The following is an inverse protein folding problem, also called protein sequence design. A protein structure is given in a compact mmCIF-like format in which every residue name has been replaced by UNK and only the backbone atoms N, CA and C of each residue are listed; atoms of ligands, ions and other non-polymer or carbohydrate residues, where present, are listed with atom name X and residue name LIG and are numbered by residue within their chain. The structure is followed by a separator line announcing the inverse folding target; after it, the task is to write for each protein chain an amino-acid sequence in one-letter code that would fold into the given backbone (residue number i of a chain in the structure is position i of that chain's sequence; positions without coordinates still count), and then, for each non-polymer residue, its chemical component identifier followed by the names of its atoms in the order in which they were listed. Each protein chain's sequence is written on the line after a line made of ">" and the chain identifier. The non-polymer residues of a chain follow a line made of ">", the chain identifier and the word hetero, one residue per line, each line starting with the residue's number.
data_IF_805903907296
#
_entry.id   IF_805903907296
#
_cell.length_a   1.000
_cell.length_b   1.000
_cell.length_c   1.000
_cell.angle_alpha   90.00
_cell.angle_beta   90.00
_cell.angle_gamma   90.00
#
_symmetry.space_group_name_H-M   'P 1'
#
loop_
_entity.id
_entity.type
_entity.pdbx_description
1 polymer ?
#
# COMPACT_ATOMS: atom_id res chain seq x y z
N UNK A 1 4.08 -8.69 -26.71
CA UNK A 1 5.90 -8.50 -27.15
C UNK A 1 5.34 -7.02 -28.12
N UNK A 2 5.15 -5.84 -26.91
CA UNK A 2 5.41 -4.59 -26.99
C UNK A 2 6.45 -4.21 -27.21
N UNK A 3 7.53 -4.24 -28.16
CA UNK A 3 9.13 -3.62 -28.11
C UNK A 3 8.59 -2.14 -28.00
N UNK A 4 9.49 -1.62 -26.57
CA UNK A 4 9.20 -0.05 -26.57
C UNK A 4 9.53 0.70 -27.61
N UNK A 5 8.68 1.20 -27.95
CA UNK A 5 8.74 1.82 -29.38
C UNK A 5 10.13 2.99 -29.22
N UNK A 6 10.75 3.42 -29.82
CA UNK A 6 11.83 4.51 -29.83
C UNK A 6 11.63 5.38 -30.28
N UNK A 7 10.59 5.50 -31.11
CA UNK A 7 10.52 6.54 -31.97
C UNK A 7 8.33 6.30 -32.29
N UNK A 8 8.08 7.91 -32.46
CA UNK A 8 6.50 8.19 -32.58
C UNK A 8 6.85 8.95 -33.60
N UNK A 9 5.24 9.47 -33.92
CA UNK A 9 5.00 10.96 -35.11
C UNK A 9 4.62 11.84 -33.62
N UNK A 10 5.47 13.37 -33.97
CA UNK A 10 4.99 14.37 -32.91
C UNK A 10 3.63 15.01 -33.29
N UNK A 11 2.51 15.26 -32.58
CA UNK A 11 0.95 15.44 -33.04
C UNK A 11 1.56 16.81 -33.42
N UNK A 12 2.16 17.83 -33.32
CA UNK A 12 2.40 19.76 -33.28
C UNK A 12 2.84 19.30 -34.76
N UNK A 13 3.93 18.93 -35.50
CA UNK A 13 4.21 18.88 -36.36
C UNK A 13 4.29 17.71 -37.24
N UNK A 14 3.81 16.50 -37.09
CA UNK A 14 3.94 15.61 -37.96
C UNK A 14 5.42 15.02 -37.92
N UNK A 15 6.23 15.10 -37.51
CA UNK A 15 7.99 14.83 -37.94
C UNK A 15 8.09 13.50 -37.05
N UNK A 16 8.84 12.70 -36.83
CA UNK A 16 9.34 11.38 -36.08
C UNK A 16 9.92 11.91 -35.03
N UNK A 17 9.85 11.43 -33.62
CA UNK A 17 10.05 12.97 -32.39
C UNK A 17 10.56 10.91 -31.48
N UNK A 18 11.33 11.51 -30.63
CA UNK A 18 12.35 10.31 -29.88
C UNK A 18 11.61 10.95 -28.25
N UNK A 19 11.45 12.44 -27.92
CA UNK A 19 10.79 12.68 -26.20
C UNK A 19 9.91 12.10 -26.48
N UNK A 20 9.78 11.57 -25.29
CA UNK A 20 8.41 10.76 -24.65
C UNK A 20 7.81 11.89 -23.70
N UNK A 21 6.49 11.92 -23.60
CA UNK A 21 6.05 12.52 -22.29
C UNK A 21 6.68 11.86 -21.14
N UNK A 22 7.07 12.98 -20.54
CA UNK A 22 7.21 12.54 -19.43
C UNK A 22 6.17 11.87 -18.50
N UNK A 23 5.26 11.83 -18.11
CA UNK A 23 4.05 11.46 -17.30
C UNK A 23 3.60 9.77 -17.75
N UNK A 24 2.89 9.92 -19.45
CA UNK A 24 2.62 8.64 -19.97
C UNK A 24 3.30 8.01 -20.63
N UNK A 25 4.21 8.25 -21.28
CA UNK A 25 4.94 8.13 -21.86
C UNK A 25 4.59 7.53 -23.13
N UNK A 26 3.98 7.70 -23.94
CA UNK A 26 3.09 7.30 -24.84
C UNK A 26 3.11 8.57 -26.17
N UNK A 27 2.97 9.78 -25.42
CA UNK A 27 2.96 10.44 -27.03
C UNK A 27 4.53 10.78 -27.00
N UNK A 28 5.00 11.00 -28.25
CA UNK A 28 6.26 11.42 -28.71
C UNK A 28 6.34 13.01 -29.45
N UNK A 29 6.83 13.66 -29.06
CA UNK A 29 7.14 15.38 -29.32
C UNK A 29 8.77 15.27 -30.00
N UNK A 30 9.31 16.25 -30.82
CA UNK A 30 10.43 16.65 -30.83
C UNK A 30 11.17 17.72 -29.89
N UNK A 31 10.50 18.15 -29.26
CA UNK A 31 11.06 18.75 -27.84
C UNK A 31 9.96 19.07 -26.52
N UNK A 32 10.71 20.00 -26.19
CA UNK A 32 9.44 20.55 -24.77
C UNK A 32 8.78 21.51 -25.09
N UNK A 33 9.04 22.00 -26.35
CA UNK A 33 7.71 23.11 -27.31
C UNK A 33 7.17 22.48 -27.48
N UNK A 34 7.01 21.36 -28.42
CA UNK A 34 6.04 21.16 -28.78
C UNK A 34 5.17 20.15 -27.85
N UNK A 35 5.28 19.99 -27.15
CA UNK A 35 4.81 19.15 -25.53
C UNK A 35 4.11 20.28 -25.29
N UNK A 36 4.53 21.34 -24.82
CA UNK A 36 3.97 21.90 -24.42
C UNK A 36 2.89 23.16 -24.94
N UNK A 37 2.71 23.36 -26.28
CA UNK A 37 1.89 23.40 -26.87
C UNK A 37 0.88 22.53 -27.20
N UNK A 38 0.82 21.13 -27.39
CA UNK A 38 0.26 20.10 -27.43
C UNK A 38 -0.62 19.93 -26.14
N UNK A 39 0.14 20.15 -24.95
CA UNK A 39 -1.05 20.07 -23.34
C UNK A 39 -1.53 20.23 -23.47
N UNK A 40 -2.57 21.52 -24.07
CA UNK A 40 -4.08 21.73 -23.39
C UNK A 40 -4.83 20.53 -24.20
N UNK A 41 -4.58 19.78 -25.28
CA UNK A 41 -5.10 18.54 -26.05
C UNK A 41 -4.78 17.33 -25.24
N UNK A 42 -3.30 16.94 -25.10
CA UNK A 42 -2.82 16.04 -24.23
C UNK A 42 -3.27 15.73 -22.86
N UNK A 43 -3.30 16.84 -22.17
CA UNK A 43 -3.31 16.51 -20.65
C UNK A 43 -4.51 15.69 -20.12
N UNK A 44 -5.47 16.01 -20.65
CA UNK A 44 -7.28 15.30 -20.59
C UNK A 44 -6.84 13.30 -21.08
N UNK A 45 -5.85 13.00 -21.69
CA UNK A 45 -5.97 11.75 -22.18
C UNK A 45 -4.19 11.56 -21.56
N UNK A 46 -3.60 12.53 -20.95
CA UNK A 46 -1.99 12.06 -20.52
C UNK A 46 -2.08 11.19 -19.31
N UNK A 47 -2.81 11.15 -18.19
CA UNK A 47 -2.73 11.00 -16.86
C UNK A 47 -3.55 9.39 -16.71
N UNK A 48 -4.42 8.89 -17.77
CA UNK A 48 -4.92 7.92 -17.82
C UNK A 48 -6.17 7.76 -16.79
N UNK A 49 -6.03 8.84 -15.66
CA UNK A 49 -7.29 8.45 -14.95
C UNK A 49 -7.85 9.97 -14.46
N UNK A 50 -9.05 9.98 -13.76
CA UNK A 50 -9.74 11.41 -12.92
C UNK A 50 -9.92 10.92 -12.02
N UNK A 51 -10.73 12.38 -11.04
CA UNK A 51 -10.90 11.93 -9.77
C UNK A 51 -12.60 11.34 -9.96
N UNK A 52 -12.90 10.70 -9.75
CA UNK A 52 -14.34 10.59 -9.32
C UNK A 52 -15.32 11.00 -8.00
N UNK A 53 -16.48 11.00 -7.73
CA UNK A 53 -17.07 11.18 -6.62
C UNK A 53 -18.24 9.98 -6.68
N UNK A 54 -18.09 9.65 -5.93
CA UNK A 54 -19.82 8.89 -4.69
C UNK A 54 -19.96 9.13 -3.20
N UNK A 55 -21.25 8.78 -3.36
CA UNK A 55 -21.67 8.36 -2.37
C UNK A 55 -20.84 7.70 -0.73
N UNK A 56 -20.00 6.72 -1.48
CA UNK A 56 -19.50 5.10 -0.39
C UNK A 56 -18.18 5.82 -0.42
N UNK A 57 -17.45 6.25 -1.38
CA UNK A 57 -16.03 6.64 -1.99
C UNK A 57 -15.66 7.43 -1.46
N UNK A 58 -16.64 8.61 -1.39
CA UNK A 58 -16.07 10.22 -1.44
C UNK A 58 -15.18 10.41 -2.87
N UNK A 59 -13.92 11.01 -2.98
CA UNK A 59 -13.24 11.27 -4.06
C UNK A 59 -12.49 9.71 -4.25
N UNK A 60 -12.31 9.52 -5.30
CA UNK A 60 -11.71 8.37 -6.01
C UNK A 60 -10.69 8.48 -7.21
N UNK A 61 -10.00 7.74 -7.23
CA UNK A 61 -9.34 7.55 -8.79
C UNK A 61 -10.25 6.76 -9.70
N UNK A 62 -10.22 7.31 -10.95
CA UNK A 62 -11.32 6.19 -12.22
C UNK A 62 -10.10 6.58 -13.01
N UNK A 63 -10.15 5.42 -13.60
CA UNK A 63 -9.21 4.71 -15.18
C UNK A 63 -10.32 5.42 -16.33
N UNK A 64 -9.48 6.58 -16.49
CA UNK A 64 -10.03 7.39 -17.71
C UNK A 64 -10.10 6.33 -19.56
N UNK A 65 -9.48 5.20 -19.27
CA UNK A 65 -8.95 4.45 -20.29
C UNK A 65 -8.57 3.13 -20.10
N UNK A 66 -8.58 1.75 -20.70
CA UNK A 66 -8.08 0.94 -20.24
C UNK A 66 -6.53 1.05 -20.20
N UNK A 67 -6.06 0.18 -19.53
CA UNK A 67 -4.48 0.54 -18.67
C UNK A 67 -4.03 -1.48 -18.89
N UNK A 68 -2.86 -1.17 -19.66
CA UNK A 68 -2.11 -2.51 -19.78
C UNK A 68 -1.24 -2.60 -18.66
N UNK A 69 -0.92 -4.35 -17.99
CA UNK A 69 -0.13 -3.91 -17.04
C UNK A 69 1.24 -3.74 -17.38
N UNK A 70 1.89 -3.07 -16.87
CA UNK A 70 3.13 -1.87 -16.26
C UNK A 70 2.39 -0.58 -17.22
N UNK A 71 1.54 -0.03 -17.12
CA UNK A 71 1.54 1.26 -17.62
C UNK A 71 1.11 1.76 -16.14
N UNK A 72 1.92 3.16 -16.59
CA UNK A 72 2.32 4.13 -15.80
C UNK A 72 0.95 4.60 -15.10
N UNK A 73 0.51 4.46 -14.16
CA UNK A 73 -0.77 5.78 -13.71
C UNK A 73 -0.69 6.90 -13.17
N UNK A 74 0.58 6.90 -12.40
CA UNK A 74 0.79 8.31 -11.85
C UNK A 74 2.41 8.18 -11.23
N UNK A 75 2.74 9.08 -11.21
CA UNK A 75 4.38 9.48 -10.87
C UNK A 75 3.95 10.74 -10.01
N UNK A 76 4.42 10.83 -8.59
CA UNK A 76 4.24 12.33 -7.57
C UNK A 76 5.08 12.11 -6.30
N UNK A 77 5.52 13.13 -5.99
CA UNK A 77 6.79 13.96 -4.90
C UNK A 77 5.41 14.05 -3.52
N UNK A 78 5.42 13.37 -2.47
CA UNK A 78 4.87 13.90 -1.31
C UNK A 78 4.57 15.44 -1.10
N UNK A 79 3.31 15.45 -0.52
CA UNK A 79 2.65 16.89 0.04
C UNK A 79 3.56 17.01 1.46
N UNK A 80 3.57 15.97 2.32
CA UNK A 80 4.61 15.94 3.24
C UNK A 80 5.08 14.39 3.67
N UNK A 81 6.00 14.62 4.34
CA UNK A 81 7.02 12.89 5.01
C UNK A 81 7.40 13.03 5.68
N UNK A 82 7.95 12.16 6.89
CA UNK A 82 8.55 11.94 7.96
C UNK A 82 8.69 10.47 8.60
N UNK A 83 9.33 10.49 9.98
CA UNK A 83 9.08 9.23 10.42
C UNK A 83 7.65 8.50 10.58
N UNK A 84 7.33 7.58 10.95
CA UNK A 84 6.31 7.05 10.74
C UNK A 84 6.07 7.43 12.56
N UNK A 85 4.53 7.77 12.84
CA UNK A 85 4.04 8.31 14.33
C UNK A 85 4.10 6.65 15.17
N UNK A 86 3.99 5.76 14.81
CA UNK A 86 4.36 4.15 15.63
C UNK A 86 5.98 3.89 15.65
N UNK A 87 7.00 4.49 14.78
CA UNK A 87 7.88 4.08 14.89
C UNK A 87 9.07 4.31 16.40
N UNK A 88 9.60 3.54 16.66
CA UNK A 88 10.68 3.39 17.37
C UNK A 88 12.25 3.78 17.35
N UNK A 89 12.53 3.18 15.88
CA UNK A 89 13.62 4.21 15.34
C UNK A 89 14.14 5.24 15.43
N UNK A 90 15.36 5.44 15.68
CA UNK A 90 15.82 7.27 15.22
C UNK A 90 16.44 7.28 13.92
N UNK A 91 15.88 8.45 13.44
CA UNK A 91 15.61 8.85 12.13
C UNK A 91 16.34 10.07 11.97
N UNK A 92 17.13 10.65 11.19
CA UNK A 92 17.74 11.54 10.49
C UNK A 92 16.60 12.51 10.39
N UNK A 93 16.57 14.32 10.71
CA UNK A 93 16.05 14.83 10.77
C UNK A 93 16.07 15.44 9.47
N UNK A 94 16.95 15.24 8.99
CA UNK A 94 17.22 15.80 7.92
C UNK A 94 16.50 15.36 6.66
N UNK A 95 16.60 13.48 6.32
CA UNK A 95 16.47 12.74 5.12
C UNK A 95 15.54 11.52 5.88
N UNK A 96 15.18 11.46 6.52
CA UNK A 96 14.50 10.23 7.48
C UNK A 96 15.02 9.45 7.16
N UNK A 97 16.39 8.86 7.25
CA UNK A 97 17.16 7.97 6.95
C UNK A 97 17.77 7.34 8.34
N UNK A 98 17.27 5.58 8.41
CA UNK A 98 17.74 5.56 10.19
C UNK A 98 19.27 5.71 10.51
N UNK A 99 19.30 5.87 11.60
CA UNK A 99 20.50 6.32 12.30
C UNK A 99 20.46 6.26 13.74
N UNK A 100 20.34 4.58 13.84
CA UNK A 100 19.91 4.24 15.13
C UNK A 100 21.48 3.85 15.87
N UNK A 101 22.05 3.59 15.51
CA UNK A 101 23.82 3.78 15.85
C UNK A 101 24.35 5.03 15.80
N UNK A 102 24.10 5.89 15.28
CA UNK A 102 24.87 6.91 14.97
C UNK A 102 24.54 8.48 15.81
N UNK A 103 25.08 8.67 16.27
CA UNK A 103 24.94 10.14 17.70
C UNK A 103 25.03 11.57 17.23
N UNK A 104 25.17 11.37 16.10
CA UNK A 104 25.62 12.84 15.32
C UNK A 104 24.17 13.53 15.12
N UNK A 105 24.24 14.96 15.75
CA UNK A 105 23.10 15.55 16.13
C UNK A 105 23.17 17.31 15.32
N UNK A 106 21.78 17.64 14.95
CA UNK A 106 21.91 18.76 14.67
C UNK A 106 22.65 19.89 15.46
N UNK A 107 23.69 21.19 14.69
CA UNK A 107 24.00 22.07 15.88
C UNK A 107 23.06 22.85 16.58
N UNK A 108 21.94 23.37 16.30
CA UNK A 108 21.15 23.96 16.39
C UNK A 108 20.20 22.86 17.47
N UNK A 109 19.37 22.03 17.33
CA UNK A 109 18.48 21.79 17.62
C UNK A 109 18.44 20.42 18.54
N UNK A 110 19.61 20.04 18.19
CA UNK A 110 19.66 18.58 18.72
C UNK A 110 19.44 17.31 18.79
N UNK A 111 18.50 17.57 17.35
CA UNK A 111 18.00 16.41 16.86
C UNK A 111 18.80 15.37 16.34
N UNK A 112 18.34 13.92 16.14
CA UNK A 112 19.32 13.14 15.50
C UNK A 112 19.05 13.55 14.37
N UNK A 113 20.56 13.40 13.52
CA UNK A 113 20.82 13.36 12.16
C UNK A 113 22.04 12.08 11.43
N UNK A 114 21.79 11.89 10.37
CA UNK A 114 22.60 10.90 9.84
C UNK A 114 24.09 11.02 9.73
N UNK A 115 24.48 12.45 9.41
CA UNK A 115 25.70 13.09 9.29
C UNK A 115 25.81 14.61 9.46
N UNK A 116 26.59 15.48 9.92
CA UNK A 116 26.88 16.87 10.02
C UNK A 116 26.53 17.13 9.17
N UNK A 117 26.85 17.06 8.16
CA UNK A 117 26.62 17.84 5.81
C UNK A 117 25.79 16.77 5.82
N UNK A 118 24.44 16.21 6.33
CA UNK A 118 23.04 15.79 5.30
C UNK A 118 22.53 17.05 4.86
N UNK A 119 22.50 16.94 3.65
CA UNK A 119 21.53 18.26 2.43
C UNK A 119 20.54 18.38 3.04
N UNK A 120 19.60 17.52 3.57
CA UNK A 120 18.36 17.57 4.34
C UNK A 120 18.29 18.54 5.49
N UNK A 121 19.70 18.97 6.25
CA UNK A 121 19.24 20.44 6.86
C UNK A 121 19.82 21.08 6.33
N UNK A 122 20.32 21.44 5.15
CA UNK A 122 20.43 23.29 4.45
C UNK A 122 19.33 23.04 3.74
N UNK A 123 18.51 22.30 3.72
CA UNK A 123 17.18 22.62 2.99
C UNK A 123 16.24 23.73 3.36
N UNK A 124 15.91 24.48 2.98
CA UNK A 124 15.25 25.66 3.22
C UNK A 124 13.26 25.06 3.62
N UNK A 125 13.20 24.00 2.67
CA UNK A 125 11.84 23.91 2.41
C UNK A 125 11.33 22.09 3.64
N UNK A 126 12.83 22.19 4.20
CA UNK A 126 12.43 20.67 5.11
C UNK A 126 12.83 21.33 6.41
N UNK A 127 14.18 20.73 7.14
CA UNK A 127 14.72 21.03 8.43
C UNK A 127 15.19 22.24 8.57
N UNK A 128 15.25 23.10 7.95
CA UNK A 128 15.71 25.02 8.34
C UNK A 128 14.41 25.47 8.82
N UNK A 129 13.42 24.99 8.48
CA UNK A 129 11.96 25.68 8.95
C UNK A 129 11.41 24.93 9.94
N UNK A 130 11.70 23.59 10.48
CA UNK A 130 11.03 23.30 11.66
C UNK A 130 12.34 23.30 12.41
N UNK A 131 13.84 23.36 12.45
CA UNK A 131 14.67 23.64 12.98
C UNK A 131 14.59 24.74 14.04
N UNK A 132 14.36 25.90 13.62
CA UNK A 132 14.37 27.02 14.87
C UNK A 132 12.90 26.85 15.41
N UNK A 133 12.12 26.16 14.92
CA UNK A 133 10.82 26.19 16.15
C UNK A 133 10.83 24.70 16.96
N UNK A 134 11.93 23.90 16.73
CA UNK A 134 12.36 22.92 17.49
C UNK A 134 13.13 23.51 18.41
N UNK A 135 13.84 24.59 18.08
CA UNK A 135 15.20 25.53 19.31
C UNK A 135 14.21 26.19 20.05
N UNK A 136 13.14 26.71 19.51
CA UNK A 136 12.25 27.40 20.83
C UNK A 136 11.35 26.77 21.81
N UNK A 137 10.65 25.84 21.36
CA UNK A 137 9.92 24.42 21.72
C UNK A 137 10.56 24.26 22.97
N UNK A 138 11.98 23.74 22.57
CA UNK A 138 12.50 22.96 23.64
C UNK A 138 11.97 21.48 23.79
N UNK A 139 11.34 21.01 22.54
CA UNK A 139 10.78 19.79 22.42
C UNK A 139 11.84 18.53 22.40
N UNK A 140 11.73 17.83 23.22
CA UNK A 140 12.18 16.67 23.11
C UNK A 140 12.56 15.56 22.04
N UNK A 141 13.59 15.43 21.31
CA UNK A 141 13.74 14.70 20.17
C UNK A 141 13.30 13.25 20.44
N UNK A 142 11.93 13.57 19.44
CA UNK A 142 11.03 12.20 19.44
C UNK A 142 11.14 12.04 18.13
N UNK A 143 11.09 10.68 16.97
CA UNK A 143 10.70 11.08 16.06
C UNK A 143 9.20 10.64 15.24
N UNK A 144 8.70 9.97 16.30
CA UNK A 144 7.03 9.91 16.02
C UNK A 144 6.29 11.24 16.05
N UNK A 145 7.01 12.37 16.64
CA UNK A 145 5.92 13.75 16.55
C UNK A 145 6.77 14.29 15.18
N UNK A 146 7.65 13.93 14.83
CA UNK A 146 8.04 15.07 13.61
C UNK A 146 7.00 15.48 12.25
N UNK A 147 6.95 14.44 11.83
CA UNK A 147 5.55 14.76 10.59
C UNK A 147 4.73 15.06 11.32
N UNK A 148 3.80 15.24 12.69
CA UNK A 148 2.57 16.24 13.41
C UNK A 148 3.53 17.24 13.35
N UNK A 149 4.65 18.00 13.58
CA UNK A 149 5.17 19.10 13.91
C UNK A 149 5.34 19.88 12.55
N UNK A 150 5.69 19.08 11.13
CA UNK A 150 6.00 19.56 9.79
C UNK A 150 4.44 19.52 9.30
N UNK A 151 3.42 19.10 9.54
CA UNK A 151 2.08 19.46 9.22
C UNK A 151 1.43 20.52 9.88
N UNK A 152 1.64 20.84 11.12
CA UNK A 152 1.47 22.05 11.91
C UNK A 152 1.94 23.27 11.42
N UNK A 153 3.32 22.95 11.16
CA UNK A 153 3.86 24.25 10.38
C UNK A 153 3.43 24.68 8.91
N UNK A 154 3.23 23.28 8.11
CA UNK A 154 2.24 23.51 6.69
C UNK A 154 0.91 24.14 7.05
N UNK A 155 0.18 24.08 8.35
CA UNK A 155 -0.88 24.41 8.63
C UNK A 155 -1.28 26.13 8.83
N UNK A 156 0.31 26.45 9.97
CA UNK A 156 0.30 27.57 10.57
C UNK A 156 0.63 28.57 9.24
N UNK A 157 1.23 28.35 8.42
CA UNK A 157 1.96 29.13 6.78
C UNK A 157 0.42 29.29 5.96
N UNK A 158 -0.22 28.44 6.08
CA UNK A 158 -1.77 28.28 4.95
C UNK A 158 -1.24 28.15 3.51
N UNK A 159 -0.47 27.51 4.14
CA UNK A 159 0.95 26.78 2.56
C UNK A 159 -0.60 25.93 1.29
N UNK A 160 0.36 26.05 0.41
CA UNK A 160 -0.80 25.31 -0.95
C UNK A 160 -0.64 23.65 -0.65
N UNK A 161 0.55 23.39 -0.04
CA UNK A 161 0.11 21.60 0.24
C UNK A 161 -0.93 21.57 1.40
N UNK A 162 -1.08 22.74 2.07
CA UNK A 162 -1.98 22.29 3.00
C UNK A 162 -3.07 22.31 2.67
N UNK A 163 -3.89 23.26 1.86
CA UNK A 163 -4.81 23.32 1.26
C UNK A 163 -4.92 22.07 0.46
N UNK A 164 -4.48 21.29 -0.35
CA UNK A 164 -4.25 19.75 -0.83
C UNK A 164 -4.19 18.95 0.57
N UNK A 165 -3.55 19.13 1.26
CA UNK A 165 -3.95 17.85 2.22
C UNK A 165 -5.28 18.32 3.09
N UNK A 166 -6.08 19.12 4.10
CA UNK A 166 -7.11 19.59 4.26
C UNK A 166 -7.98 19.20 3.78
N UNK A 167 -8.57 18.81 2.12
CA UNK A 167 -9.07 18.30 1.07
C UNK A 167 -8.92 16.76 1.60
N UNK A 168 -8.04 16.12 1.81
CA UNK A 168 -7.86 14.13 2.51
C UNK A 168 -9.15 13.80 3.57
N UNK A 169 -9.34 12.82 2.82
CA UNK A 169 -10.16 12.53 4.31
C UNK A 169 -9.63 12.44 5.68
N UNK A 170 -10.19 12.35 6.48
CA UNK A 170 -9.66 12.38 8.28
C UNK A 170 -10.13 12.26 9.51
N UNK A 171 -11.41 11.83 9.20
CA UNK A 171 -12.25 11.35 9.72
C UNK A 171 -12.01 11.69 11.79
N UNK A 172 -12.12 13.21 11.64
CA UNK A 172 -12.13 13.63 12.74
C UNK A 172 -13.25 13.58 13.84
N UNK A 173 -14.62 13.28 13.23
CA UNK A 173 -15.64 13.21 13.43
C UNK A 173 -15.82 12.01 14.13
N UNK A 174 -14.86 11.26 14.43
CA UNK A 174 -15.19 9.64 14.71
C UNK A 174 -14.03 9.36 16.13
N UNK A 175 -13.56 10.42 16.12
CA UNK A 175 -12.29 10.87 17.12
C UNK A 175 -12.66 11.27 18.33
N UNK A 176 -13.33 10.95 18.82
CA UNK A 176 -14.23 11.76 19.86
C UNK A 176 -13.75 11.19 21.06
N UNK A 177 -14.20 11.62 22.41
CA UNK A 177 -13.75 10.93 24.08
C UNK A 177 -14.32 9.52 24.27
N UNK A 178 -13.29 8.73 24.52
CA UNK A 178 -13.92 7.11 24.80
C UNK A 178 -13.06 6.24 23.40
N UNK A 179 -12.59 7.13 22.42
CA UNK A 179 -12.06 6.21 21.43
C UNK A 179 -10.73 5.94 21.18
N UNK A 180 -10.06 5.14 21.12
CA UNK A 180 -8.31 4.71 20.93
C UNK A 180 -7.62 6.30 20.34
N UNK A 181 -8.16 6.69 19.22
CA UNK A 181 -7.47 8.05 18.12
C UNK A 181 -7.90 9.38 18.97
N UNK A 182 -9.08 9.25 19.95
CA UNK A 182 -8.72 10.76 21.02
C UNK A 182 -7.19 10.14 22.59
N UNK A 183 -7.44 8.94 22.75
CA UNK A 183 -6.70 8.84 23.63
C UNK A 183 -4.88 8.73 22.66
N UNK A 184 -4.99 8.56 21.78
CA UNK A 184 -3.59 8.45 20.65
C UNK A 184 -3.62 10.31 20.52
N UNK A 185 -4.24 10.89 20.53
CA UNK A 185 -4.43 12.55 20.02
C UNK A 185 -3.64 12.88 21.44
N UNK A 186 -4.25 12.72 23.06
CA UNK A 186 -3.97 13.41 23.77
C UNK A 186 -2.54 12.60 24.13
N UNK A 187 -1.99 11.64 23.86
CA UNK A 187 -0.67 11.44 24.33
C UNK A 187 0.19 12.26 23.12
N UNK A 188 0.27 12.21 21.83
CA UNK A 188 0.27 13.41 20.95
C UNK A 188 0.48 15.13 21.58
N UNK A 189 -0.27 15.39 22.38
CA UNK A 189 -0.45 16.67 22.65
C UNK A 189 0.75 16.56 24.06
N UNK A 190 0.48 15.65 24.67
CA UNK A 190 1.06 16.29 25.85
C UNK A 190 2.79 16.23 25.36
N UNK A 191 3.23 15.57 24.41
CA UNK A 191 4.40 15.24 24.23
C UNK A 191 4.81 16.72 22.97
N UNK A 192 3.76 17.02 22.83
CA UNK A 192 3.90 18.76 22.22
C UNK A 192 3.38 19.65 23.06
N UNK A 193 3.60 19.23 24.39
CA UNK A 193 2.93 20.03 25.21
C UNK A 193 3.80 21.98 24.86
N UNK A 194 5.34 21.70 25.45
CA UNK A 194 5.99 22.97 24.78
C UNK A 194 5.57 23.67 24.04
N UNK A 195 5.38 23.00 22.71
CA UNK A 195 4.94 24.13 21.22
C UNK A 195 3.42 24.42 21.33
N UNK A 196 2.93 24.03 22.09
CA UNK A 196 1.23 23.91 22.51
C UNK A 196 1.21 24.95 23.58
N UNK A 197 1.62 25.26 24.00
CA UNK A 197 2.16 26.15 25.27
C UNK A 197 2.32 27.85 24.56
N UNK A 198 3.19 27.60 23.65
CA UNK A 198 3.45 29.11 22.79
C UNK A 198 2.57 29.22 21.44
N UNK A 199 1.79 27.96 20.77
CA UNK A 199 0.84 28.16 19.57
C UNK A 199 -0.69 27.45 20.46
N UNK A 200 -1.44 28.01 20.85
CA UNK A 200 -2.56 27.13 21.87
C UNK A 200 -3.41 26.69 20.95
N UNK A 201 -3.52 27.86 19.44
CA UNK A 201 -3.97 27.51 18.15
C UNK A 201 -4.09 26.42 17.41
N UNK A 202 -2.47 25.36 17.81
CA UNK A 202 -2.54 24.02 17.32
C UNK A 202 -2.98 23.34 17.82
N UNK A 203 -3.80 23.11 19.25
CA UNK A 203 -4.30 22.57 19.72
C UNK A 203 -5.58 21.69 19.34
N UNK A 204 -6.47 22.60 18.61
CA UNK A 204 -7.63 22.66 17.75
C UNK A 204 -7.81 21.58 16.13
N UNK A 205 -6.36 22.09 15.74
CA UNK A 205 -5.97 21.25 14.52
C UNK A 205 -5.67 19.48 14.46
N UNK A 206 -5.21 19.15 15.81
CA UNK A 206 -4.26 18.40 16.01
C UNK A 206 -4.99 17.16 15.51
N UNK A 207 -6.28 16.57 16.26
CA UNK A 207 -6.63 16.14 15.65
C UNK A 207 -7.58 15.33 14.33
N UNK A 208 -7.30 16.43 13.37
CA UNK A 208 -7.83 16.53 12.10
C UNK A 208 -6.30 16.05 11.80
N UNK A 209 -5.12 16.51 11.95
CA UNK A 209 -3.78 16.32 11.62
C UNK A 209 -3.50 14.49 11.97
N UNK A 210 -3.93 14.17 13.50
CA UNK A 210 -3.60 12.61 13.43
C UNK A 210 -4.39 11.87 12.38
N UNK A 211 -5.65 12.12 12.34
CA UNK A 211 -6.49 11.67 11.15
C UNK A 211 -6.01 11.37 10.03
N UNK A 212 -5.38 12.79 9.41
CA UNK A 212 -5.16 13.04 8.24
C UNK A 212 -3.36 11.93 7.98
N UNK A 213 -2.76 11.63 9.15
CA UNK A 213 -1.60 10.63 9.09
C UNK A 213 -2.62 8.77 8.69
N UNK A 214 -3.36 8.76 10.24
CA UNK A 214 -4.20 7.67 10.08
C UNK A 214 -4.12 6.89 8.73
N UNK A 215 -5.15 8.08 7.91
CA UNK A 215 -6.29 7.73 6.44
C UNK A 215 -4.98 7.91 5.18
N UNK A 216 -4.40 8.47 5.78
CA UNK A 216 -3.52 8.80 4.17
C UNK A 216 -2.25 8.62 3.94
N UNK A 217 -1.46 8.21 5.02
CA UNK A 217 -0.21 8.14 4.97
C UNK A 217 0.28 6.48 4.56
N UNK A 218 1.14 6.80 3.60
CA UNK A 218 1.68 5.10 2.71
C UNK A 218 3.27 5.22 3.52
N UNK A 219 3.24 3.95 3.70
CA UNK A 219 4.74 3.78 4.19
C UNK A 219 5.48 3.79 3.15
N UNK A 220 6.69 4.43 3.08
CA UNK A 220 7.60 4.70 2.47
C UNK A 220 9.16 3.57 2.49
N UNK A 221 9.49 2.92 1.01
CA UNK A 221 10.68 2.19 1.32
C UNK A 221 11.14 2.25 0.39
N UNK A 222 12.35 2.69 -0.11
CA UNK A 222 13.10 4.23 1.05
C UNK A 222 12.64 5.19 1.43
N UNK A 223 12.64 6.03 1.91
CA UNK A 223 13.55 5.46 3.32
C UNK A 223 12.59 4.11 4.05
N UNK A 224 13.44 3.74 5.21
CA UNK A 224 12.42 2.45 6.14
C UNK A 224 11.91 3.00 6.88
N UNK A 225 11.02 3.27 7.29
CA UNK A 225 10.20 3.81 9.05
C UNK A 225 9.55 4.81 8.74
N UNK A 226 9.68 5.60 7.50
CA UNK A 226 9.00 6.83 7.31
C UNK A 226 7.73 6.29 6.84
N UNK A 227 6.67 7.48 6.90
CA UNK A 227 5.65 7.43 5.77
C UNK A 227 5.10 9.23 5.34
N UNK A 228 4.62 9.05 4.41
CA UNK A 228 4.38 10.09 3.14
C UNK A 228 2.65 10.58 2.63
N UNK A 229 2.29 11.29 2.39
CA UNK A 229 0.97 11.59 2.28
C UNK A 229 0.81 12.40 0.98
N UNK A 230 0.61 11.86 -0.26
CA UNK A 230 0.55 12.42 -1.51
C UNK A 230 -0.68 13.07 -1.59
N UNK A 231 -0.68 13.54 -2.83
CA UNK A 231 -2.00 14.68 -3.20
C UNK A 231 -3.40 13.86 -4.06
N UNK A 232 -2.29 12.67 -4.86
CA UNK A 232 -3.44 11.62 -5.56
C UNK A 232 -2.95 10.03 -5.22
N UNK A 233 -1.85 9.83 -5.15
CA UNK A 233 -2.18 8.60 -4.28
C UNK A 233 -3.02 7.70 -3.61
N UNK A 234 -3.00 9.17 -2.21
CA UNK A 234 -4.06 9.07 -1.14
C UNK A 234 -5.48 8.96 -1.92
N UNK A 235 -6.01 8.73 -3.07
CA UNK A 235 -7.24 8.51 -3.46
C UNK A 235 -6.95 7.70 -4.15
N UNK A 236 -6.39 6.57 -4.13
CA UNK A 236 -6.13 5.45 -4.57
C UNK A 236 -7.05 4.08 -3.30
N UNK A 237 -8.43 3.86 -4.04
CA UNK A 237 -9.07 3.08 -3.06
C UNK A 237 -8.38 1.33 -2.68
N UNK A 238 -8.63 1.22 -1.55
CA UNK A 238 -7.90 -0.16 -0.80
C UNK A 238 -9.06 -1.52 -1.83
N UNK A 239 -8.33 -2.35 -2.58
CA UNK A 239 -8.54 -3.27 -2.42
C UNK A 239 -8.16 -4.78 -2.30
N UNK A 240 -9.02 -5.95 -1.28
CA UNK A 240 -8.13 -7.02 -1.10
C UNK A 240 -7.46 -7.26 -2.53
N UNK A 241 -7.99 -7.60 -3.97
CA UNK A 241 -7.34 -7.62 -5.06
C UNK A 241 -7.26 -6.48 -5.68
N UNK A 242 -5.43 -5.79 -5.22
CA UNK A 242 -5.20 -4.78 -6.07
C UNK A 242 -4.59 -4.67 -7.63
N UNK A 243 -5.28 -4.00 -8.00
CA UNK A 243 -5.13 -4.01 -9.51
C UNK A 243 -3.50 -2.87 -9.84
N UNK A 244 -3.03 -2.66 -9.17
CA UNK A 244 -2.12 -1.14 -8.84
C UNK A 244 -1.03 -1.43 -7.79
N UNK A 245 0.35 -1.75 -8.20
CA UNK A 245 1.44 -1.63 -7.35
C UNK A 245 1.87 -0.02 -7.26
N UNK A 246 2.98 0.13 -6.16
CA UNK A 246 3.70 1.21 -6.63
C UNK A 246 4.97 0.87 -5.94
N UNK A 247 5.99 1.86 -6.24
CA UNK A 247 7.16 1.68 -5.97
C UNK A 247 7.49 2.88 -5.19
N UNK A 248 8.94 3.08 -4.80
CA UNK A 248 9.62 4.17 -4.00
C UNK A 248 10.72 4.54 -4.56
N UNK A 249 11.08 5.47 -4.53
CA UNK A 249 12.29 6.18 -4.99
C UNK A 249 12.25 7.66 -4.21
N UNK A 250 14.40 7.58 -3.77
CA UNK A 250 14.51 9.03 -3.48
C UNK A 250 14.11 9.73 -4.53
N UNK A 251 14.02 11.18 -5.21
CA UNK A 251 14.80 11.77 -6.15
C UNK A 251 15.61 13.17 -5.53
N UNK A 252 15.91 13.75 -6.34
CA UNK A 252 16.94 14.63 -6.73
C UNK A 252 17.02 15.41 -5.34
N UNK A 253 16.02 15.66 -4.98
CA UNK A 253 15.92 16.26 -3.43
C UNK A 253 15.30 15.49 -2.46
N UNK A 254 15.97 14.44 -2.20
CA UNK A 254 15.55 13.46 -1.15
C UNK A 254 14.62 13.47 -0.93
N UNK A 255 13.28 13.60 -1.76
CA UNK A 255 11.76 12.85 -1.13
C UNK A 255 11.51 11.80 -1.92
N UNK A 256 10.59 11.33 -1.11
CA UNK A 256 9.75 9.43 -1.43
C UNK A 256 8.70 9.78 -2.61
N UNK A 257 9.28 9.69 -3.95
CA UNK A 257 8.38 9.84 -4.99
C UNK A 257 8.25 8.60 -5.33
N UNK A 258 6.98 8.45 -4.99
CA UNK A 258 6.00 7.20 -5.25
C UNK A 258 5.59 7.48 -7.35
N UNK A 259 5.67 6.09 -7.77
CA UNK A 259 5.04 5.63 -8.32
C UNK A 259 4.32 4.31 -8.63
N UNK A 260 2.80 4.88 -9.28
CA UNK A 260 2.17 3.81 -8.99
C UNK A 260 1.75 3.14 -11.03
N UNK A 261 1.81 1.96 -10.51
CA UNK A 261 1.35 1.23 -12.28
C UNK A 261 0.18 0.32 -12.05
N UNK A 262 -0.12 -0.11 -13.34
CA UNK A 262 -0.68 -1.84 -13.31
C UNK A 262 -0.53 -2.38 -13.75
N UNK A 263 -0.94 -3.36 -12.58
CA UNK A 263 -0.32 -5.08 -12.45
C UNK A 263 -1.18 -6.04 -13.19
N UNK A 264 -2.30 -5.17 -13.64
CA UNK A 264 -3.48 -6.85 -14.50
C UNK A 264 -4.08 -5.15 -15.18
N UNK A 265 -4.85 -6.00 -16.06
CA UNK A 265 -5.72 -5.33 -17.22
C UNK A 265 -6.59 -4.47 -16.41
N UNK A 266 -6.39 -3.38 -16.33
CA UNK A 266 -7.63 -2.27 -15.98
C UNK A 266 -9.07 -1.80 -16.79
N UNK A 267 -9.88 -2.27 -17.21
CA UNK A 267 -10.75 -1.87 -17.92
C UNK A 267 -11.19 -0.23 -17.22
N UNK A 268 -11.41 0.83 -18.14
CA UNK A 268 -12.20 1.66 -17.94
C UNK A 268 -13.96 1.35 -17.58
N UNK A 269 -14.38 1.99 -16.25
CA UNK A 269 -15.34 1.65 -15.63
C UNK A 269 -15.05 0.09 -14.87
N UNK A 270 -15.34 0.32 -13.27
CA UNK A 270 -15.88 -0.52 -12.21
C UNK A 270 -16.82 -1.58 -13.38
N UNK A 271 -16.25 -3.08 -12.63
CA UNK A 271 -17.12 -4.48 -12.73
C UNK A 271 -17.40 -4.97 -11.52
N UNK A 272 -18.54 -4.68 -10.59
CA UNK A 272 -18.74 -5.28 -9.23
C UNK A 272 -19.24 -6.86 -9.66
N UNK A 273 -18.10 -7.18 -9.75
CA UNK A 273 -18.65 -8.94 -9.40
C UNK A 273 -18.23 -9.84 -8.13
N UNK A 274 -19.56 -9.85 -7.33
CA UNK A 274 -19.57 -10.39 -6.10
C UNK A 274 -19.03 -11.61 -5.80
N UNK A 275 -18.02 -12.40 -7.03
CA UNK A 275 -17.36 -13.50 -7.24
C UNK A 275 -15.99 -12.97 -6.89
N UNK A 276 -15.50 -11.93 -6.97
CA UNK A 276 -14.31 -11.20 -6.97
C UNK A 276 -13.34 -12.11 -7.86
N UNK A 277 -14.17 -12.00 -9.46
CA UNK A 277 -13.60 -12.69 -10.75
C UNK A 277 -13.23 -14.18 -10.44
N UNK A 278 -13.92 -14.66 -9.83
CA UNK A 278 -14.05 -16.73 -9.27
C UNK A 278 -12.96 -16.79 -8.54
N UNK A 279 -12.62 -15.81 -7.42
CA UNK A 279 -11.64 -15.93 -6.60
C UNK A 279 -12.40 -16.55 -5.21
N UNK A 280 -13.15 -15.60 -4.66
CA UNK A 280 -14.46 -15.88 -3.69
C UNK A 280 -12.99 -15.33 -2.17
N UNK A 281 -11.90 -14.51 -2.33
CA UNK A 281 -11.59 -13.58 -1.20
C UNK A 281 -12.37 -13.47 -0.10
N UNK A 282 -13.39 -13.14 -0.46
CA UNK A 282 -14.70 -12.73 0.75
C UNK A 282 -16.16 -13.24 0.88
N UNK A 283 -15.83 -14.79 -0.18
CA UNK A 283 -17.20 -15.75 0.05
C UNK A 283 -17.65 -16.33 1.08
N UNK A 284 -18.70 -16.48 1.75
CA UNK A 284 -18.84 -17.82 2.66
C UNK A 284 -19.36 -18.76 2.83
N UNK A 285 -19.63 -19.77 3.41
CA UNK A 285 -20.09 -20.78 2.65
C UNK A 285 -21.59 -20.84 3.41
N UNK A 286 -22.80 -21.06 2.49
CA UNK A 286 -23.94 -21.11 3.03
C UNK A 286 -24.20 -22.42 3.77
N UNK A 287 -25.07 -21.94 4.70
CA UNK A 287 -25.23 -23.64 5.58
C UNK A 287 -26.16 -24.50 5.24
N UNK A 288 -26.71 -24.27 3.98
CA UNK A 288 -26.95 -25.30 3.41
C UNK A 288 -26.16 -26.38 2.48
N UNK A 289 -24.95 -25.96 2.23
CA UNK A 289 -23.66 -27.02 2.19
C UNK A 289 -23.67 -26.94 0.88
N UNK A 290 -25.20 -26.40 -0.44
CA UNK A 290 -24.86 -26.40 -1.60
C UNK A 290 -24.74 -25.05 -2.51
N UNK A 291 -24.50 -23.92 -1.66
CA UNK A 291 -24.53 -22.68 -2.03
C UNK A 291 -23.27 -21.86 -1.49
N UNK A 292 -23.15 -20.21 -2.41
CA UNK A 292 -21.99 -19.70 -1.33
C UNK A 292 -22.86 -18.35 -1.04
N UNK A 293 -22.75 -17.94 -0.02
CA UNK A 293 -23.31 -16.49 0.48
C UNK A 293 -22.33 -15.22 -0.43
N UNK A 294 -23.12 -14.28 -1.02
CA UNK A 294 -22.81 -13.89 -1.69
C UNK A 294 -23.21 -12.12 -1.12
N UNK A 295 -22.85 -10.94 -1.80
CA UNK A 295 -23.38 -9.55 -1.17
C UNK A 295 -24.46 -9.70 -2.79
N UNK A 296 -25.63 -8.96 -2.09
CA UNK A 296 -26.35 -8.51 -3.42
C UNK A 296 -25.90 -7.17 -4.34
N UNK A 297 -25.19 -6.26 -3.97
CA UNK A 297 -24.59 -5.37 -4.21
C UNK A 297 -23.29 -5.12 -3.70
N UNK A 298 -22.30 -5.25 -4.33
CA UNK A 298 -20.71 -5.63 -3.66
C UNK A 298 -20.08 -3.86 -3.74
N UNK A 299 -20.81 -3.06 -3.92
CA UNK A 299 -20.40 -1.98 -3.96
C UNK A 299 -21.01 -1.19 -2.48
N UNK A 300 -21.82 -1.85 -2.34
CA UNK A 300 -22.82 -1.22 -0.70
C UNK A 300 -22.49 -2.15 0.28
N UNK A 301 -21.58 -1.50 1.51
CA UNK A 301 -20.51 -2.43 2.43
C UNK A 301 -22.02 -2.74 3.52
N UNK A 302 -23.15 -2.02 3.15
CA UNK A 302 -24.36 -2.21 3.86
C UNK A 302 -25.08 -3.22 3.46
N UNK A 303 -25.10 -3.76 1.86
CA UNK A 303 -25.91 -4.87 1.60
C UNK A 303 -26.00 -5.96 2.04
N UNK A 304 -27.46 -6.67 1.73
CA UNK A 304 -27.38 -7.96 2.33
C UNK A 304 -27.02 -8.73 1.46
N UNK A 305 -26.66 -10.03 2.19
CA UNK A 305 -25.76 -11.36 1.44
C UNK A 305 -27.21 -12.41 1.29
N UNK A 306 -27.08 -12.88 0.07
CA UNK A 306 -28.23 -14.21 -0.25
C UNK A 306 -27.21 -15.21 -0.81
N UNK A 307 -27.73 -16.34 -0.57
CA UNK A 307 -27.20 -17.63 -0.85
C UNK A 307 -27.65 -17.71 -2.62
N UNK A 308 -26.59 -18.27 -3.67
CA UNK A 308 -26.88 -18.73 -4.90
C UNK A 308 -27.93 -20.09 -4.66
N UNK A 309 -27.67 -20.58 -4.19
CA UNK A 309 -28.89 -22.36 -4.27
C UNK A 309 -29.86 -22.27 -3.85
N UNK A 310 -30.30 -21.35 -2.35
CA UNK A 310 -31.34 -21.25 -1.88
C UNK A 310 -31.70 -19.87 -0.95
N UNK A 311 -32.81 -19.65 -0.72
CA UNK A 311 -33.54 -18.56 -0.08
C UNK A 311 -32.94 -17.84 1.11
N UNK A 312 -31.74 -18.57 1.60
CA UNK A 312 -31.00 -18.18 3.16
C UNK A 312 -30.34 -16.81 2.55
N UNK A 313 -30.76 -15.88 3.41
CA UNK A 313 -30.29 -14.31 3.42
C UNK A 313 -29.29 -13.95 4.60
N UNK A 314 -28.28 -13.26 4.73
CA UNK A 314 -27.89 -13.25 5.94
C UNK A 314 -27.38 -11.21 6.15
N UNK A 315 -27.64 -10.36 7.15
CA UNK A 315 -27.22 -8.98 6.99
C UNK A 315 -26.16 -8.78 6.97
N UNK A 316 -25.51 -7.53 6.69
CA UNK A 316 -24.42 -7.22 6.11
C UNK A 316 -23.53 -6.87 8.18
N UNK A 317 -24.32 -6.71 8.77
CA UNK A 317 -23.64 -6.65 10.64
C UNK A 317 -23.41 -7.93 10.79
N UNK A 318 -24.73 -9.15 10.61
CA UNK A 318 -24.04 -10.43 10.96
C UNK A 318 -22.67 -10.67 10.13
N UNK A 319 -22.37 -10.46 9.32
CA UNK A 319 -21.40 -10.53 8.09
C UNK A 319 -20.11 -10.37 8.80
N UNK A 320 -19.88 -9.12 9.20
CA UNK A 320 -19.29 -8.12 9.75
C UNK A 320 -18.84 -8.90 10.81
N UNK A 321 -19.50 -9.18 11.96
CA UNK A 321 -19.40 -9.87 13.12
C UNK A 321 -18.64 -11.02 13.42
N UNK A 322 -19.20 -11.99 11.82
CA UNK A 322 -18.95 -13.41 12.01
C UNK A 322 -17.02 -12.95 11.52
N UNK A 323 -16.52 -12.28 10.73
CA UNK A 323 -15.93 -12.07 9.73
C UNK A 323 -14.72 -11.29 10.77
N UNK A 324 -15.14 -10.55 11.67
CA UNK A 324 -14.05 -10.01 13.30
C UNK A 324 -13.84 -10.85 14.15
N UNK A 325 -14.76 -11.60 14.41
CA UNK A 325 -14.51 -12.99 14.86
C UNK A 325 -13.48 -13.71 14.64
N UNK A 326 -13.97 -13.97 13.70
CA UNK A 326 -12.51 -15.55 13.08
C UNK A 326 -11.19 -14.55 12.41
N UNK A 327 -10.96 -13.25 12.01
CA UNK A 327 -9.69 -12.41 12.11
C UNK A 327 -8.84 -12.48 13.42
N UNK A 328 -9.76 -12.25 14.85
CA UNK A 328 -9.35 -12.37 15.98
C UNK A 328 -8.59 -13.49 15.97
N UNK A 329 -9.24 -14.53 16.05
CA UNK A 329 -9.49 -16.00 16.04
C UNK A 329 -7.77 -16.75 15.15
N UNK A 330 -7.85 -16.41 14.22
CA UNK A 330 -6.68 -16.09 12.65
C UNK A 330 -5.28 -15.71 13.66
N UNK A 331 -5.28 -14.21 13.76
CA UNK A 331 -4.36 -12.98 14.84
C UNK A 331 -4.15 -13.94 15.66
N UNK A 332 -4.76 -14.29 17.23
CA UNK A 332 -4.29 -15.59 18.22
C UNK A 332 -3.67 -16.25 17.44
N UNK A 333 -3.82 -17.33 16.40
CA UNK A 333 -3.44 -18.56 16.25
C UNK A 333 -1.92 -18.32 16.13
N UNK A 334 -2.11 -17.24 14.85
CA UNK A 334 -1.09 -16.64 14.41
C UNK A 334 0.41 -16.55 14.81
N UNK A 335 -0.21 -16.18 16.19
CA UNK A 335 1.11 -15.49 17.28
C UNK A 335 1.83 -16.88 17.68
N UNK A 336 1.72 -18.24 17.85
CA UNK A 336 2.10 -19.10 17.62
C UNK A 336 1.82 -20.91 17.55
N UNK A 337 1.83 -20.29 15.52
CA UNK A 337 1.55 -21.04 15.33
C UNK A 337 2.14 -22.44 14.89
N UNK A 338 1.41 -23.49 15.14
CA UNK A 338 2.18 -25.13 14.77
C UNK A 338 1.30 -25.67 14.02
N UNK A 339 1.81 -26.89 13.68
CA UNK A 339 0.93 -27.47 12.62
C UNK A 339 -0.42 -27.77 12.92
N UNK A 340 -0.76 -28.64 14.43
CA UNK A 340 -1.88 -28.97 14.48
C UNK A 340 -2.64 -27.66 14.94
N UNK A 341 -2.25 -26.42 15.22
CA UNK A 341 -3.26 -25.74 15.55
C UNK A 341 -3.80 -24.67 14.11
N UNK A 342 -2.92 -24.70 13.08
CA UNK A 342 -3.07 -24.09 12.05
C UNK A 342 -3.93 -24.90 10.97
N UNK A 343 -4.19 -26.48 11.43
CA UNK A 343 -4.77 -28.06 10.83
C UNK A 343 -6.38 -27.78 11.47
N UNK A 344 -6.36 -27.43 12.54
CA UNK A 344 -7.24 -27.21 13.19
C UNK A 344 -8.16 -26.33 12.55
N UNK A 345 -7.58 -25.10 13.02
CA UNK A 345 -8.20 -23.77 12.09
C UNK A 345 -8.50 -23.45 10.81
N UNK A 346 -7.69 -24.52 9.55
CA UNK A 346 -8.01 -24.24 9.08
C UNK A 346 -9.36 -25.40 8.44
N UNK A 347 -9.60 -26.51 9.48
CA UNK A 347 -10.52 -27.50 8.97
C UNK A 347 -11.89 -26.53 9.32
N UNK A 348 -11.95 -25.84 10.32
CA UNK A 348 -13.12 -24.76 10.66
C UNK A 348 -13.44 -23.53 9.85
N UNK A 349 -12.32 -23.09 9.52
CA UNK A 349 -12.25 -21.68 8.23
C UNK A 349 -13.22 -22.19 7.55
N UNK A 350 -12.92 -23.94 6.19
CA UNK A 350 -13.55 -24.13 5.87
C UNK A 350 -14.80 -24.35 5.59
N UNK A 351 -15.24 -24.80 6.84
CA UNK A 351 -16.77 -25.21 6.98
C UNK A 351 -17.67 -23.75 6.53
N UNK A 352 -16.95 -23.13 7.25
CA UNK A 352 -17.63 -21.45 7.25
C UNK A 352 -17.36 -20.68 5.89
N UNK A 353 -16.32 -20.49 5.54
CA UNK A 353 -15.75 -19.63 4.46
C UNK A 353 -15.11 -20.49 3.23
N UNK A 354 -15.56 -20.14 2.05
CA UNK A 354 -15.10 -20.67 0.73
C UNK A 354 -13.79 -20.89 0.85
N UNK A 355 -13.36 -22.04 0.29
CA UNK A 355 -11.77 -22.34 0.00
C UNK A 355 -10.93 -21.18 -0.10
N UNK A 356 -11.36 -20.22 -1.18
CA UNK A 356 -10.61 -19.42 -1.85
C UNK A 356 -10.51 -18.19 -0.94
N UNK A 357 -11.27 -18.08 0.28
CA UNK A 357 -11.20 -16.86 0.89
C UNK A 357 -9.92 -16.74 1.18
N UNK A 358 -9.44 -15.38 1.71
CA UNK A 358 -8.55 -14.51 2.23
C UNK A 358 -8.08 -15.48 3.58
N UNK A 359 -8.69 -15.46 4.59
CA UNK A 359 -8.57 -16.29 5.78
C UNK A 359 -7.30 -17.81 5.88
N UNK A 360 -8.66 -18.15 4.51
CA UNK A 360 -8.51 -19.32 4.14
C UNK A 360 -6.75 -19.66 3.54
N UNK A 361 -6.82 -19.03 2.78
CA UNK A 361 -5.45 -18.56 1.85
C UNK A 361 -4.18 -18.37 2.55
N UNK A 362 -4.26 -17.79 3.86
CA UNK A 362 -3.16 -16.87 4.78
C UNK A 362 -2.91 -17.83 5.35
N UNK A 363 -3.66 -18.74 6.34
CA UNK A 363 -3.92 -20.01 7.19
C UNK A 363 -3.09 -21.59 6.63
N UNK A 364 -2.97 -21.33 5.07
CA UNK A 364 -3.19 -22.25 4.34
C UNK A 364 -1.41 -22.31 4.29
N UNK A 365 -0.99 -21.19 3.69
CA UNK A 365 -0.30 -20.54 3.07
C UNK A 365 0.77 -20.86 4.27
N UNK A 366 0.56 -20.46 5.55
CA UNK A 366 1.24 -20.58 7.16
C UNK A 366 1.37 -22.16 6.83
N UNK A 367 0.95 -23.12 7.13
CA UNK A 367 1.17 -24.62 7.21
C UNK A 367 1.21 -25.37 6.07
N UNK A 368 1.35 -24.65 4.71
CA UNK A 368 2.53 -25.66 3.91
C UNK A 368 3.85 -25.73 4.40
N UNK A 369 4.32 -24.52 4.78
CA UNK A 369 5.65 -23.76 5.25
C UNK A 369 5.77 -25.01 6.43
N UNK A 370 5.08 -25.40 7.67
CA UNK A 370 5.35 -26.72 8.54
C UNK A 370 5.01 -28.05 8.13
N UNK A 371 4.07 -28.32 7.65
CA UNK A 371 3.71 -29.60 6.92
C UNK A 371 4.89 -30.25 6.13
N UNK A 372 5.33 -31.35 6.16
CA UNK A 372 6.33 -32.16 6.31
C UNK A 372 6.10 -32.63 4.12
N UNK A 373 7.48 -32.50 3.57
CA UNK A 373 6.83 -32.73 2.05
C UNK A 373 6.44 -33.98 1.19
N UNK A 374 6.26 -35.21 2.62
CA UNK A 374 5.66 -36.30 2.36
C UNK A 374 4.00 -36.22 3.10
N UNK A 375 3.65 -35.22 3.44
CA UNK A 375 2.35 -35.11 3.90
C UNK A 375 1.61 -34.79 2.41
N UNK A 376 0.73 -35.39 1.94
CA UNK A 376 -0.29 -35.30 0.90
C UNK A 376 -0.95 -34.14 0.99
N UNK A 377 -1.53 -33.30 1.64
CA UNK A 377 -2.50 -32.53 1.98
C UNK A 377 -1.30 -31.31 1.75
N UNK A 378 0.15 -31.32 1.86
CA UNK A 378 1.16 -29.64 1.14
C UNK A 378 0.65 -29.77 -0.28
N UNK A 379 0.89 -30.89 -1.06
CA UNK A 379 0.86 -30.50 -2.32
C UNK A 379 -1.00 -30.30 -2.83
N UNK A 380 -1.66 -30.92 -2.04
CA UNK A 380 -2.95 -30.53 -2.11
C UNK A 380 -3.01 -28.75 -1.88
N UNK A 381 -3.11 -28.47 -0.98
CA UNK A 381 -2.60 -27.05 -0.34
C UNK A 381 -2.02 -25.50 -1.42
N UNK A 382 -0.48 -26.34 -1.84
CA UNK A 382 0.18 -25.91 -2.68
C UNK A 382 -0.86 -25.50 -3.88
N UNK A 383 -1.67 -26.53 -4.07
CA UNK A 383 -2.16 -26.12 -5.54
C UNK A 383 -3.24 -25.70 -5.99
N UNK A 384 -4.35 -25.40 -4.74
CA UNK A 384 -5.14 -24.35 -4.36
C UNK A 384 -5.24 -23.33 -4.16
N UNK A 385 -3.87 -22.70 -3.60
CA UNK A 385 -3.54 -21.60 -3.55
C UNK A 385 -2.64 -21.28 -4.69
N UNK A 386 -2.01 -21.87 -5.13
CA UNK A 386 -1.58 -21.46 -6.60
C UNK A 386 -2.63 -21.34 -7.90
N UNK A 387 -3.61 -21.60 -7.39
CA UNK A 387 -4.80 -22.03 -8.66
C UNK A 387 -5.76 -19.97 -8.15
N UNK A 388 -5.94 -20.00 -6.89
CA UNK A 388 -6.27 -18.82 -6.52
C UNK A 388 -5.47 -17.30 -6.69
N UNK A 389 -4.06 -17.62 -6.34
CA UNK A 389 -2.90 -17.11 -6.44
C UNK A 389 -2.98 -16.49 -8.21
N UNK A 390 -2.89 -17.64 -8.99
CA UNK A 390 -2.73 -17.50 -10.32
C UNK A 390 -3.75 -16.52 -11.22
N UNK A 391 -5.39 -16.29 -10.19
CA UNK A 391 -6.11 -15.50 -11.34
C UNK A 391 -6.79 -14.19 -10.19
N UNK A 392 -5.56 -14.33 -9.25
CA UNK A 392 -5.50 -12.70 -8.23
C UNK A 392 -3.92 -12.10 -8.97
N UNK A 393 -3.55 -12.19 -9.78
CA UNK A 393 -1.85 -12.00 -10.25
C UNK A 393 -1.54 -13.03 -11.20
N UNK A 394 -2.18 -12.94 -12.05
CA UNK A 394 -1.92 -13.87 -13.40
C UNK A 394 -0.97 -13.40 -13.89
N UNK A 395 0.03 -12.29 -13.63
CA UNK A 395 1.35 -11.63 -14.41
C UNK A 395 2.72 -11.60 -13.25
N UNK A 396 2.19 -12.29 -11.64
CA UNK A 396 3.57 -12.56 -10.62
C UNK A 396 3.89 -11.14 -10.12
N UNK A 397 3.02 -10.20 -10.43
CA UNK A 397 4.02 -8.40 -9.77
C UNK A 397 3.92 -8.29 -8.56
N UNK A 398 2.17 -8.51 -7.83
CA UNK A 398 2.68 -8.44 -6.64
C UNK A 398 2.86 -9.22 -5.48
N UNK A 399 2.04 -10.89 -5.95
CA UNK A 399 1.87 -11.99 -4.90
C UNK A 399 3.76 -12.50 -5.57
N UNK A 400 4.49 -12.14 -6.13
CA UNK A 400 5.72 -12.07 -6.52
C UNK A 400 6.44 -13.49 -5.04
N UNK A 401 6.26 -12.76 -4.18
CA UNK A 401 7.21 -13.16 -3.08
C UNK A 401 6.26 -14.95 -2.44
N UNK A 402 5.08 -14.50 -2.03
CA UNK A 402 3.89 -14.91 -2.26
C UNK A 402 3.63 -16.75 -2.69
N UNK A 403 3.93 -16.45 -4.23
CA UNK A 403 3.91 -17.39 -5.04
C UNK A 403 5.20 -18.26 -4.83
N UNK A 404 6.40 -17.71 -4.74
CA UNK A 404 7.89 -18.09 -5.47
C UNK A 404 8.10 -19.17 -3.79
N UNK A 405 7.14 -19.01 -2.25
CA UNK A 405 7.52 -19.20 -1.36
C UNK A 405 6.37 -20.60 -1.59
N UNK A 406 5.17 -20.38 -2.26
CA UNK A 406 4.29 -21.95 -2.22
C UNK A 406 5.04 -22.55 -3.41
N UNK A 407 5.56 -22.43 -4.54
CA UNK A 407 6.03 -23.06 -5.87
C UNK A 407 7.25 -23.60 -4.91
N UNK A 408 8.39 -23.18 -3.89
CA UNK A 408 9.52 -24.05 -3.38
C UNK A 408 8.64 -25.07 -2.62
N UNK A 409 7.72 -25.03 -1.73
CA UNK A 409 7.41 -25.56 -0.65
C UNK A 409 6.94 -26.76 -2.16
N UNK A 410 6.23 -26.84 -3.00
CA UNK A 410 5.35 -27.79 -3.67
C UNK A 410 6.56 -28.04 -4.86
N UNK A 411 7.73 -27.58 -4.90
CA UNK A 411 9.12 -28.47 -5.30
C UNK A 411 9.73 -29.33 -4.42
N UNK A 412 9.20 -29.32 -3.18
CA UNK A 412 9.79 -30.54 -2.58
C UNK A 412 8.96 -31.80 -2.04
N UNK A 413 7.37 -31.36 -2.56
CA UNK A 413 6.21 -32.80 -2.94
C UNK A 413 6.82 -33.63 -3.50
N UNK A 414 6.74 -35.28 -3.11
CA UNK A 414 6.67 -36.64 -4.08
C UNK A 414 6.09 -35.99 -5.44
N UNK A 415 6.77 -36.05 -6.64
CA UNK A 415 5.80 -36.57 -7.67
C UNK A 415 5.88 -35.28 -8.57
N UNK A 416 6.34 -34.08 -7.81
CA UNK A 416 7.09 -32.57 -8.80
C UNK A 416 8.12 -32.35 -9.50
N UNK A 417 7.66 -31.69 -10.27
CA UNK A 417 9.07 -31.36 -11.07
C UNK A 417 9.22 -30.14 -10.25
N UNK A 418 10.63 -30.58 -9.55
CA UNK A 418 11.39 -29.38 -8.64
C UNK A 418 11.66 -28.63 -9.26
N UNK A 419 13.00 -29.27 -10.44
CA UNK A 419 13.12 -28.08 -11.61
C UNK A 419 12.31 -27.02 -11.67
N UNK A 420 11.26 -27.60 -12.52
CA UNK A 420 10.05 -26.08 -13.48
C UNK A 420 9.68 -25.09 -12.06
N UNK A 421 9.69 -25.66 -10.77
CA UNK A 421 8.68 -24.97 -9.94
C UNK A 421 9.85 -23.86 -9.33
N UNK A 422 10.90 -24.24 -9.34
CA UNK A 422 11.85 -23.38 -8.38
C UNK A 422 12.39 -22.73 -9.81
N UNK A 423 12.31 -22.98 -10.92
CA UNK A 423 13.33 -22.04 -12.20
C UNK A 423 11.69 -21.31 -12.31
N UNK A 424 10.18 -21.36 -12.24
CA UNK A 424 9.67 -20.17 -12.25
C UNK A 424 9.55 -19.53 -11.11
N UNK A 425 9.82 -20.02 -10.13
CA UNK A 425 9.80 -19.08 -8.17
C UNK A 425 10.88 -18.42 -8.48
N UNK A 426 11.81 -18.16 -9.18
CA UNK A 426 13.38 -17.72 -9.51
C UNK A 426 13.05 -16.48 -10.35
N UNK A 427 12.34 -17.33 -11.48
CA UNK A 427 12.18 -16.26 -12.37
C UNK A 427 10.94 -15.18 -11.63
N UNK A 428 9.63 -15.14 -10.70
CA UNK A 428 9.17 -14.21 -10.67
C UNK A 428 9.79 -13.33 -9.63
N UNK A 429 10.96 -13.34 -8.84
CA UNK A 429 11.88 -12.89 -8.21
C UNK A 429 12.83 -12.27 -8.56
N UNK A 430 13.10 -12.15 -9.79
CA UNK A 430 13.87 -11.86 -10.82
C UNK A 430 14.14 -9.93 -10.58
N UNK A 431 13.05 -9.37 -10.87
CA UNK A 431 12.51 -7.52 -10.32
C UNK A 431 12.82 -7.32 -9.05
N UNK A 432 13.13 -8.70 -7.44
CA UNK A 432 12.97 -7.77 -6.34
C UNK A 432 14.17 -6.93 -5.97
N UNK A 433 13.82 -5.93 -5.59
CA UNK A 433 15.32 -5.04 -4.82
C UNK A 433 16.10 -6.08 -4.07
N UNK A 434 17.62 -5.27 -4.55
CA UNK A 434 18.48 -5.41 -3.25
C UNK A 434 18.24 -5.59 -2.20
N UNK A 435 18.84 -6.79 -1.29
CA UNK A 435 18.43 -7.15 0.22
C UNK A 435 17.08 -7.27 0.66
N UNK A 436 16.22 -7.05 -0.40
CA UNK A 436 15.05 -7.75 -0.03
C UNK A 436 14.70 -9.11 0.28
N UNK A 437 13.28 -9.15 1.42
CA UNK A 437 12.92 -10.88 1.69
C UNK A 437 12.92 -11.47 -0.18
N UNK A 438 12.25 -10.75 -1.09
CA UNK A 438 12.47 -11.76 -2.17
C UNK A 438 13.25 -11.96 -3.06
N UNK A 439 14.98 -11.02 -2.49
CA UNK A 439 16.04 -11.39 -2.91
C UNK A 439 16.95 -12.57 -2.37
N UNK A 440 16.47 -12.53 -0.93
CA UNK A 440 17.09 -13.57 -0.41
C UNK A 440 16.39 -14.61 -0.41
N UNK A 441 15.45 -15.08 -1.07
CA UNK A 441 14.50 -16.11 -1.53
C UNK A 441 15.08 -16.46 -2.61
N UNK A 442 15.38 -15.73 -3.42
CA UNK A 442 15.52 -16.15 -5.18
C UNK A 442 17.12 -17.05 -5.14
N UNK A 443 17.96 -16.46 -4.11
CA UNK A 443 19.33 -16.93 -3.97
C UNK A 443 19.43 -18.09 -3.24
N UNK A 444 18.08 -18.02 -2.58
CA UNK A 444 18.55 -20.22 -2.16
C UNK A 444 17.91 -20.13 -2.83
N UNK A 445 16.58 -20.71 -4.18
CA UNK A 445 16.38 -20.85 -4.63
C UNK A 445 17.12 -21.27 -5.90
N UNK A 446 18.24 -20.35 -6.54
CA UNK A 446 19.08 -20.82 -7.04
C UNK A 446 20.05 -21.51 -6.83
N UNK A 447 20.44 -22.02 -5.45
CA UNK A 447 21.29 -22.78 -4.85
C UNK A 447 20.90 -24.32 -4.82
N UNK A 448 19.39 -24.35 -4.65
CA UNK A 448 18.48 -25.71 -4.75
C UNK A 448 18.11 -26.04 -6.26
N UNK A 449 18.43 -25.36 -7.26
CA UNK A 449 18.19 -25.47 -8.69
C UNK A 449 19.58 -26.71 -9.28
#
# INVERSE_FOLDING_TARGET
>A
MDGDLKYGICPVCGKNATLKCGSCRREFYCDKSHQSQDWPRHRSTCSGWEIGRDSVLGRHLLATRDLAPGDVILTETPLVWGPSTHTNQRVCVGCSERCDDIDARCSECCWPVCRSDCEGLSDKKRHQLECALLVRARIIPRCEVLLIIRLLILWRMKSRRWTSLANLQNHVESRGPGTEAHDEVSSVSQRLGPLLLMASDCKDVLPMICGLIDVNALETAPPEGSVAIYEHASLLEHSCIANTRHSFRIDDKGRPRITVYAVTFIKKYRCADPTELGTHLGTLNCPCKNGLMLPNDPLNPNTNWSCDACPGTITSAEVAELIDRLEEEVVEVMKQATECTLSELLSRLTVLLHPGHQHCISVGHSLIQLLPATDSRKSELCKRIMDTVSRLDPYGARLALYTAVTLRELAMCPGEDKRVHLAKAALLLKAEPPNSPGERLRRLIEVEL
#
